data_IF_354250799181
#
_entry.id   IF_354250799181
#
_cell.length_a   1.000
_cell.length_b   1.000
_cell.length_c   1.000
_cell.angle_alpha   90.00
_cell.angle_beta   90.00
_cell.angle_gamma   90.00
#
_symmetry.space_group_name_H-M   'P 1'
#
loop_
_entity.id
_entity.type
_entity.pdbx_description
1 polymer ?
#
# COMPACT_ATOMS: atom_id res chain seq x y z
N UNK A 1 -5.36 7.86 -4.40
CA UNK A 1 -5.83 7.39 -5.69
C UNK A 1 -3.99 6.93 -6.39
N UNK A 2 -3.86 5.65 -6.58
CA UNK A 2 -2.81 5.00 -6.84
C UNK A 2 -2.84 4.66 -8.93
N UNK A 3 -3.32 5.50 -9.15
CA UNK A 3 -3.41 5.12 -10.78
C UNK A 3 -4.38 3.70 -10.82
N UNK A 4 -4.53 2.94 -9.89
CA UNK A 4 -5.23 1.76 -10.31
C UNK A 4 -6.77 2.10 -10.13
N UNK A 5 -7.69 0.70 -10.56
CA UNK A 5 -9.00 0.61 -10.36
C UNK A 5 -9.83 0.56 -9.20
N UNK A 6 -9.14 -0.24 -7.89
CA UNK A 6 -9.61 -0.11 -6.64
C UNK A 6 -9.57 1.79 -6.19
N UNK A 7 -8.59 2.46 -6.31
CA UNK A 7 -8.70 4.20 -5.61
C UNK A 7 -9.46 4.83 -6.63
N UNK A 8 -9.78 4.62 -7.59
CA UNK A 8 -10.48 5.07 -8.78
C UNK A 8 -12.03 4.75 -8.37
N UNK A 9 -12.25 3.66 -8.11
CA UNK A 9 -13.80 3.15 -7.82
C UNK A 9 -13.74 3.63 -6.55
N UNK A 10 -13.16 3.17 -5.28
CA UNK A 10 -13.29 4.28 -3.72
C UNK A 10 -13.83 5.77 -3.90
N UNK A 11 -13.11 6.51 -4.80
CA UNK A 11 -13.07 7.76 -4.77
C UNK A 11 -14.67 7.93 -5.68
N UNK A 12 -15.21 7.25 -6.65
CA UNK A 12 -16.14 7.03 -7.29
C UNK A 12 -17.15 6.73 -6.53
N UNK A 13 -17.31 5.82 -5.69
CA UNK A 13 -18.05 5.61 -4.70
C UNK A 13 -18.66 6.62 -3.26
N UNK A 14 -17.56 7.31 -2.89
CA UNK A 14 -17.59 8.19 -2.40
C UNK A 14 -18.67 9.07 -2.79
N UNK A 15 -17.98 9.35 -3.89
CA UNK A 15 -18.45 11.10 -4.80
C UNK A 15 -19.73 10.83 -4.91
N UNK A 16 -20.40 9.80 -5.36
CA UNK A 16 -22.02 9.15 -5.27
C UNK A 16 -22.84 9.40 -4.02
N UNK A 17 -22.12 8.80 -2.80
CA UNK A 17 -22.56 8.98 -1.84
C UNK A 17 -22.63 10.58 -1.37
N UNK A 18 -21.93 11.27 -2.30
CA UNK A 18 -22.48 12.69 -1.52
C UNK A 18 -21.00 13.35 -0.90
N UNK A 19 -20.21 12.81 -0.53
CA UNK A 19 -19.05 13.68 0.10
C UNK A 19 -18.42 13.93 -0.95
N UNK A 20 -17.67 15.38 -0.55
CA UNK A 20 -17.02 16.06 -0.57
C UNK A 20 -15.54 15.71 -0.82
N UNK A 21 -14.97 15.06 -2.62
CA UNK A 21 -14.05 14.11 -2.67
C UNK A 21 -12.58 15.36 -2.81
N UNK A 22 -11.50 14.67 -2.57
CA UNK A 22 -10.42 15.22 -3.30
C UNK A 22 -8.84 14.03 -3.19
N UNK A 23 -8.39 14.03 -4.66
CA UNK A 23 -7.90 13.11 -5.23
C UNK A 23 -6.72 13.01 -4.08
N UNK A 24 -5.99 11.76 -4.11
CA UNK A 24 -4.43 12.40 -3.95
C UNK A 24 -3.69 11.38 -4.43
N UNK A 25 -2.53 11.58 -4.85
CA UNK A 25 -1.58 10.55 -5.36
C UNK A 25 -0.20 10.90 -4.34
N UNK A 26 0.37 9.62 -4.00
CA UNK A 26 1.42 9.77 -3.50
C UNK A 26 2.44 9.46 -4.38
N UNK A 27 3.62 10.37 -4.32
CA UNK A 27 4.80 9.91 -5.31
C UNK A 27 5.96 9.51 -4.30
N UNK A 28 6.36 8.39 -4.41
CA UNK A 28 7.09 7.37 -3.44
C UNK A 28 8.39 7.15 -3.91
N UNK A 29 8.54 7.70 -5.62
CA UNK A 29 9.83 7.69 -6.32
C UNK A 29 9.57 6.75 -7.48
N UNK A 30 10.48 6.77 -8.35
CA UNK A 30 10.23 6.59 -9.85
C UNK A 30 10.38 4.62 -10.34
N UNK A 31 10.39 3.94 -9.16
CA UNK A 31 9.36 2.28 -9.42
C UNK A 31 8.48 2.31 -8.89
N UNK A 32 8.13 3.77 -7.96
CA UNK A 32 6.81 3.51 -7.03
C UNK A 32 5.98 4.10 -7.27
N UNK A 33 5.27 3.56 -8.91
CA UNK A 33 4.42 4.49 -9.60
C UNK A 33 4.17 5.74 -9.87
N UNK A 34 5.44 6.78 -9.66
CA UNK A 34 4.77 7.83 -9.69
C UNK A 34 4.43 8.66 -10.82
N UNK A 35 4.75 8.71 -12.10
CA UNK A 35 4.85 9.29 -13.43
C UNK A 35 3.05 8.64 -13.76
N UNK A 36 2.95 7.56 -14.27
CA UNK A 36 1.61 7.00 -14.84
C UNK A 36 0.74 6.79 -14.29
N UNK A 37 0.99 6.21 -13.16
CA UNK A 37 -0.56 6.20 -12.35
C UNK A 37 -0.80 7.17 -11.71
N UNK A 38 0.04 8.67 -11.71
CA UNK A 38 -0.29 9.57 -11.29
C UNK A 38 -1.12 10.31 -12.27
N UNK A 39 -1.05 10.54 -13.87
CA UNK A 39 -1.47 10.80 -14.81
C UNK A 39 -2.86 10.09 -15.15
N UNK A 40 -2.97 8.39 -14.75
CA UNK A 40 -4.25 8.05 -14.76
C UNK A 40 -5.48 8.48 -13.85
N UNK A 41 -4.64 8.59 -12.56
CA UNK A 41 -5.46 9.18 -11.19
C UNK A 41 -5.77 10.48 -11.66
N UNK A 42 -5.30 11.52 -12.46
CA UNK A 42 -5.34 13.07 -12.90
C UNK A 42 -6.71 12.59 -14.15
N UNK A 43 -6.78 11.80 -14.78
CA UNK A 43 -8.06 11.83 -15.57
C UNK A 43 -8.85 11.27 -15.39
N UNK A 44 -8.68 10.26 -14.12
CA UNK A 44 -10.18 9.75 -13.14
C UNK A 44 -10.89 10.68 -12.47
N UNK A 45 -9.73 11.61 -12.05
CA UNK A 45 -10.32 12.61 -10.74
C UNK A 45 -10.75 14.10 -12.02
N UNK A 46 -10.74 13.95 -13.24
CA UNK A 46 -10.76 15.05 -13.85
C UNK A 46 -12.28 14.46 -14.50
N UNK A 47 -12.22 13.63 -14.90
CA UNK A 47 -13.46 12.57 -15.16
C UNK A 47 -14.93 12.69 -13.92
N UNK A 48 -14.52 13.04 -12.62
CA UNK A 48 -15.17 12.96 -11.43
C UNK A 48 -15.56 14.13 -10.92
N UNK A 49 -14.90 14.91 -11.96
CA UNK A 49 -15.13 16.79 -11.48
C UNK A 49 -14.56 16.72 -9.87
N UNK A 50 -13.73 16.42 -9.59
CA UNK A 50 -12.75 16.07 -8.34
C UNK A 50 -11.78 16.98 -7.95
N UNK A 51 -10.71 17.59 -7.34
CA UNK A 51 -9.31 18.08 -6.97
C UNK A 51 -8.62 17.35 -6.99
N UNK A 52 -7.53 17.05 -7.39
CA UNK A 52 -6.57 16.32 -7.45
C UNK A 52 -5.18 17.13 -6.98
N UNK A 53 -4.21 16.25 -6.09
CA UNK A 53 -2.81 16.79 -5.71
C UNK A 53 -2.08 15.41 -6.33
N UNK A 54 -0.51 16.12 -6.00
CA UNK A 54 0.25 14.58 -6.12
C UNK A 54 0.97 15.30 -4.83
N UNK A 55 1.31 14.03 -3.92
CA UNK A 55 2.08 14.48 -2.83
C UNK A 55 3.68 13.74 -3.00
N UNK A 56 4.50 15.15 -2.76
CA UNK A 56 5.53 14.15 -2.41
C UNK A 56 6.08 13.61 -1.43
N UNK A 57 6.21 12.21 -1.08
CA UNK A 57 6.83 11.39 -0.24
C UNK A 57 8.02 10.90 -0.50
N UNK A 58 9.04 10.78 -1.10
CA UNK A 58 9.89 10.32 -1.48
C UNK A 58 11.38 9.82 -0.38
N UNK A 59 11.25 10.89 0.18
CA UNK A 59 12.36 10.58 1.67
C UNK A 59 11.63 9.58 2.33
N UNK A 60 10.09 10.19 2.87
CA UNK A 60 9.75 9.82 4.04
C UNK A 60 9.53 8.02 3.90
N UNK A 61 9.13 8.39 2.85
CA UNK A 61 9.26 6.38 1.87
C UNK A 61 10.47 5.94 1.87
N UNK A 62 11.56 6.27 1.66
CA UNK A 62 12.65 5.98 1.69
C UNK A 62 13.24 5.41 3.21
N UNK A 63 13.18 6.55 4.23
CA UNK A 63 13.31 6.53 5.22
C UNK A 63 12.71 5.51 6.36
N UNK A 64 11.10 5.41 6.16
CA UNK A 64 10.70 4.80 7.25
C UNK A 64 10.04 2.84 6.67
N UNK A 65 10.26 3.07 5.44
CA UNK A 65 10.29 1.75 4.02
C UNK A 65 11.03 0.81 3.17
N UNK A 66 11.65 2.11 3.13
CA UNK A 66 13.20 1.25 2.08
C UNK A 66 14.32 0.91 2.64
N UNK A 67 15.00 1.66 3.99
CA UNK A 67 15.85 1.47 4.66
C UNK A 67 15.78 0.66 5.49
N UNK A 68 14.90 0.53 6.27
CA UNK A 68 14.55 -0.55 7.51
C UNK A 68 14.01 -1.30 6.53
N UNK A 69 13.36 -2.00 5.35
CA UNK A 69 13.32 -3.00 4.79
C UNK A 69 14.53 -3.73 4.05
N UNK A 70 15.56 -3.14 3.98
CA UNK A 70 16.41 -3.83 3.43
C UNK A 70 17.83 -4.05 4.85
N UNK A 71 17.68 -3.18 5.88
CA UNK A 71 17.99 -3.56 7.27
C UNK A 71 17.29 -5.04 7.93
N UNK A 72 16.26 -5.06 7.65
CA UNK A 72 16.05 -6.14 8.35
C UNK A 72 16.37 -7.81 7.56
N UNK A 73 16.05 -7.17 6.04
CA UNK A 73 17.09 -8.73 5.44
C UNK A 73 18.63 -8.96 5.85
N UNK A 74 18.92 -7.71 6.02
CA UNK A 74 20.86 -7.67 6.37
C UNK A 74 20.93 -8.29 8.00
N UNK A 75 19.63 -8.70 8.80
CA UNK A 75 19.76 -9.24 9.89
C UNK A 75 19.18 -11.04 9.68
N UNK A 76 18.97 -11.00 8.63
CA UNK A 76 18.90 -12.41 8.25
C UNK A 76 16.60 -12.65 9.05
N UNK A 77 16.01 -11.73 8.31
CA UNK A 77 14.62 -11.34 8.86
C UNK A 77 13.87 -11.12 7.70
N UNK A 78 12.91 -11.55 7.29
CA UNK A 78 11.94 -11.25 6.05
C UNK A 78 11.01 -10.33 6.61
N UNK A 79 11.43 -9.19 6.06
CA UNK A 79 10.19 -7.87 7.04
C UNK A 79 8.79 -7.88 5.91
N UNK A 80 7.68 -7.62 5.75
CA UNK A 80 6.57 -7.07 4.93
C UNK A 80 7.17 -5.29 5.04
N UNK A 81 7.16 -4.93 4.04
CA UNK A 81 7.25 -3.60 3.80
C UNK A 81 6.20 -2.88 3.74
N UNK A 82 4.77 -3.30 3.26
CA UNK A 82 3.19 -3.07 3.16
C UNK A 82 3.00 -2.08 4.57
N UNK A 83 3.28 -3.38 6.25
CA UNK A 83 2.76 -2.89 6.82
C UNK A 83 3.35 -1.86 7.22
N UNK A 84 4.59 -1.10 7.41
CA UNK A 84 4.81 -0.08 7.25
C UNK A 84 4.85 0.93 6.71
N UNK A 85 4.77 0.82 5.46
CA UNK A 85 3.85 1.72 4.15
C UNK A 85 2.32 2.32 5.07
N UNK A 86 1.96 1.72 5.47
CA UNK A 86 0.35 1.35 6.12
C UNK A 86 0.27 2.48 7.03
N UNK A 87 1.48 1.98 8.20
CA UNK A 87 1.45 3.12 8.99
C UNK A 87 2.03 4.19 8.76
N UNK A 88 3.18 4.42 8.51
CA UNK A 88 4.09 5.80 8.57
C UNK A 88 3.62 6.81 7.17
N UNK A 89 3.35 5.59 5.85
CA UNK A 89 3.29 7.01 4.97
C UNK A 89 1.57 7.06 4.39
N UNK A 90 0.71 6.03 4.36
CA UNK A 90 -0.34 5.77 4.18
C UNK A 90 -1.58 6.59 5.03
N UNK A 91 -0.91 5.85 6.07
CA UNK A 91 -1.88 6.55 7.32
C UNK A 91 -1.19 7.60 8.38
N UNK A 92 -0.12 7.75 8.00
CA UNK A 92 0.76 8.48 9.36
C UNK A 92 0.60 10.32 7.98
N UNK A 93 1.43 10.31 6.86
CA UNK A 93 1.75 11.57 6.03
C UNK A 93 -0.14 12.11 5.61
N UNK A 94 -0.83 10.84 5.11
CA UNK A 94 -1.72 10.85 4.58
C UNK A 94 -2.81 11.81 5.57
N UNK A 95 -3.01 11.19 6.55
CA UNK A 95 -4.05 12.14 8.03
C UNK A 95 -3.10 13.15 8.35
N UNK A 96 -2.46 13.97 7.95
CA UNK A 96 -1.69 14.78 8.74
C UNK A 96 -1.93 15.89 7.10
N UNK A 97 -2.06 15.01 6.19
CA UNK A 97 -2.07 16.20 4.50
C UNK A 97 -4.06 16.27 4.71
N UNK A 98 -4.51 15.57 5.44
CA UNK A 98 -6.02 15.62 5.81
C UNK A 98 -6.83 16.79 6.76
N UNK A 99 -5.79 16.75 7.91
CA UNK A 99 -5.95 18.27 8.54
C UNK A 99 -5.69 19.55 7.94
N UNK A 100 -4.48 19.32 7.03
CA UNK A 100 -3.99 20.77 6.06
C UNK A 100 -4.90 21.02 5.50
N UNK A 101 -5.78 20.05 4.83
CA UNK A 101 -6.99 20.54 3.78
C UNK A 101 -8.05 20.52 4.30
N UNK A 102 -8.36 20.20 5.83
CA UNK A 102 -9.67 20.41 7.02
C UNK A 102 -10.63 19.01 6.52
N UNK A 103 -9.92 17.79 5.63
CA UNK A 103 -10.66 16.84 5.88
C UNK A 103 -11.03 15.88 6.46
N UNK A 104 -12.47 15.65 6.91
CA UNK A 104 -13.10 14.86 7.94
C UNK A 104 -12.09 13.60 8.41
N UNK A 105 -12.40 12.66 6.63
CA UNK A 105 -12.12 10.88 6.46
C UNK A 105 -10.60 11.06 5.74
N UNK A 106 -10.09 10.26 5.47
CA UNK A 106 -9.08 9.66 4.75
C UNK A 106 -9.40 8.06 3.67
N UNK A 107 -9.77 8.08 3.04
CA UNK A 107 -10.85 7.12 2.61
C UNK A 107 -8.91 6.08 1.36
N UNK A 108 -9.15 4.90 1.12
CA UNK A 108 -8.46 3.97 0.26
C UNK A 108 -8.97 2.71 -0.21
N UNK A 109 -8.40 2.32 -1.13
CA UNK A 109 -8.81 1.12 -1.63
C UNK A 109 -8.39 -0.08 -1.71
N UNK A 110 -8.63 -0.04 0.40
CA UNK A 110 -8.12 -1.55 0.58
C UNK A 110 -9.29 -2.20 0.34
N UNK A 111 -9.11 -3.61 0.54
CA UNK A 111 -10.29 -4.12 0.71
C UNK A 111 -10.48 -4.80 2.39
N UNK A 112 -10.61 -4.24 3.15
CA UNK A 112 -10.97 -4.19 4.87
C UNK A 112 -12.46 -3.71 4.73
N UNK A 113 -12.48 -3.38 6.19
CA UNK A 113 -13.95 -3.18 6.89
C UNK A 113 -13.32 -2.29 7.90
N UNK A 114 -13.89 -0.89 8.44
CA UNK A 114 -14.10 -0.46 9.75
C UNK A 114 -15.35 0.01 10.34
N UNK A 115 -15.22 -0.63 11.46
CA UNK A 115 -17.00 -0.36 12.22
C UNK A 115 -16.63 -0.08 13.65
N UNK A 116 -17.51 0.74 13.57
CA UNK A 116 -17.39 1.27 15.63
C UNK A 116 -18.50 0.02 16.15
N UNK A 117 -17.85 -0.40 17.27
CA UNK A 117 -19.10 -1.19 17.79
C UNK A 117 -19.54 -0.55 19.44
N UNK A 118 -20.96 -0.42 19.59
CA UNK A 118 -21.13 0.76 20.68
C UNK A 118 -21.15 -0.25 21.72
N UNK A 119 -21.09 -1.21 21.95
CA UNK A 119 -20.65 -2.06 23.56
C UNK A 119 -19.36 -1.95 23.64
N UNK A 120 -18.44 -1.45 22.94
CA UNK A 120 -17.00 -1.55 23.19
C UNK A 120 -16.85 -0.11 23.33
N UNK A 121 -17.23 0.85 22.82
CA UNK A 121 -16.81 2.48 22.09
C UNK A 121 -15.64 1.90 21.26
N UNK A 122 -15.56 1.65 20.66
CA UNK A 122 -14.05 0.84 19.64
C UNK A 122 -14.48 1.15 18.19
N UNK A 123 -13.21 1.08 17.05
CA UNK A 123 -13.35 0.96 15.85
C UNK A 123 -12.48 -0.58 15.75
N UNK A 124 -13.72 -1.15 15.31
CA UNK A 124 -12.95 -2.53 14.80
C UNK A 124 -12.54 -2.42 13.40
N UNK A 125 -11.32 -3.36 13.52
CA UNK A 125 -11.26 -3.87 12.02
C UNK A 125 -11.20 -5.09 11.69
N UNK A 126 -12.55 -5.37 10.56
CA UNK A 126 -12.97 -6.59 9.53
C UNK A 126 -12.05 -6.71 8.66
N UNK A 127 -12.10 -8.23 8.25
CA UNK A 127 -11.67 -8.62 6.69
C UNK A 127 -12.89 -7.98 5.67
N UNK A 128 -12.14 -7.80 4.58
CA UNK A 128 -12.69 -7.69 3.41
C UNK A 128 -13.92 -8.88 3.19
N UNK A 129 -15.00 -8.49 2.30
CA UNK A 129 -15.79 -9.44 2.04
C UNK A 129 -15.51 -10.27 1.07
N UNK A 130 -14.58 -9.74 0.11
CA UNK A 130 -13.61 -11.17 -0.56
C UNK A 130 -12.01 -11.48 0.32
N UNK A 131 -12.23 -13.16 0.68
CA UNK A 131 -11.26 -13.28 1.26
C UNK A 131 -10.34 -13.59 0.53
N UNK A 132 -10.32 -13.53 -0.90
CA UNK A 132 -9.15 -13.56 -2.11
C UNK A 132 -8.55 -12.23 -1.77
N UNK A 133 -9.32 -11.04 -1.44
CA UNK A 133 -8.17 -9.78 -1.30
C UNK A 133 -8.45 -9.13 -0.23
N UNK A 134 -9.01 -9.81 1.07
CA UNK A 134 -8.84 -9.27 1.92
C UNK A 134 -7.39 -8.55 2.95
N UNK A 135 -7.13 -7.58 2.62
CA UNK A 135 -6.05 -6.75 3.25
C UNK A 135 -6.31 -6.08 4.87
N UNK A 136 -7.16 -6.83 5.76
CA UNK A 136 -6.91 -6.35 6.87
C UNK A 136 -5.94 -6.55 7.80
N UNK A 137 -5.00 -7.93 7.26
CA UNK A 137 -3.58 -8.02 7.94
C UNK A 137 -2.39 -7.04 7.39
N UNK A 138 -2.73 -5.82 6.34
CA UNK A 138 -1.08 -5.09 6.20
C UNK A 138 -2.04 -3.71 7.35
N UNK A 139 -3.22 -3.73 7.75
CA UNK A 139 -3.82 -2.38 8.32
C UNK A 139 -3.50 -2.89 10.35
N UNK A 140 -3.14 -4.33 10.40
CA UNK A 140 -3.29 -4.64 11.89
C UNK A 140 -2.73 -3.59 12.90
N UNK A 141 -1.69 -3.39 12.43
CA UNK A 141 -0.86 -1.51 13.10
C UNK A 141 -1.85 -0.46 12.96
N UNK A 142 -2.57 -0.21 12.66
CA UNK A 142 -3.77 1.13 12.88
C UNK A 142 -4.15 1.62 14.29
N UNK A 143 -4.09 2.54 14.64
CA UNK A 143 -4.73 3.13 15.95
C UNK A 143 -5.86 3.25 15.89
N UNK A 144 -6.72 3.58 17.30
CA UNK A 144 -8.20 3.62 17.32
C UNK A 144 -8.52 5.09 16.41
N UNK A 145 -7.22 6.49 16.83
CA UNK A 145 -7.33 7.55 16.21
C UNK A 145 -7.67 7.45 14.46
N UNK A 146 -6.65 6.48 14.32
CA UNK A 146 -6.47 6.16 12.78
C UNK A 146 -7.75 5.45 12.16
N UNK A 147 -8.26 4.77 12.95
CA UNK A 147 -9.61 3.62 12.64
C UNK A 147 -10.61 4.59 12.48
N UNK A 148 -10.69 5.60 13.29
CA UNK A 148 -12.10 6.29 13.16
C UNK A 148 -12.28 7.24 12.44
N UNK A 149 -11.13 7.74 11.56
CA UNK A 149 -11.18 8.77 10.62
C UNK A 149 -10.35 8.00 8.68
N UNK A 150 -10.50 6.74 8.97
CA UNK A 150 -10.86 6.14 7.59
C UNK A 150 -11.80 5.73 7.20
N UNK A 151 -12.06 5.98 5.88
CA UNK A 151 -13.14 4.93 4.98
C UNK A 151 -12.23 3.91 3.94
N UNK A 152 -12.73 2.49 3.66
CA UNK A 152 -12.49 1.30 3.42
C UNK A 152 -13.60 0.65 1.78
N UNK A 153 -13.84 2.05 1.24
CA UNK A 153 -15.75 2.07 0.12
C UNK A 153 -15.05 0.23 -0.01
N UNK A 154 -14.23 -0.06 -0.44
CA UNK A 154 -14.17 -1.34 -0.81
C UNK A 154 -14.39 -2.51 -0.25
N UNK A 155 -14.67 -2.46 0.67
CA UNK A 155 -14.32 -3.31 1.79
C UNK A 155 -15.77 -4.40 1.96
N UNK A 156 -16.78 -4.17 1.19
CA UNK A 156 -18.33 -4.90 0.77
C UNK A 156 -18.28 -5.29 -0.23
N UNK A 157 -16.87 -5.14 -1.47
CA UNK A 157 -17.05 -5.96 -2.64
C UNK A 157 -16.49 -6.60 -2.72
N UNK A 158 -16.74 -7.74 -3.84
CA UNK A 158 -15.91 -8.50 -4.27
C UNK A 158 -14.51 -8.07 -5.58
N UNK A 159 -13.57 -8.47 -6.09
CA UNK A 159 -12.71 -7.43 -6.86
C UNK A 159 -13.57 -7.92 -8.27
N UNK A 160 -13.99 -8.58 -8.82
CA UNK A 160 -15.17 -8.63 -9.61
C UNK A 160 -16.25 -7.27 -9.70
N UNK A 161 -16.61 -7.05 -8.54
CA UNK A 161 -18.20 -6.06 -8.36
C UNK A 161 -17.14 -5.25 -8.87
N UNK A 162 -15.96 -4.85 -7.88
CA UNK A 162 -15.24 -3.34 -8.32
C UNK A 162 -14.96 -3.40 -9.60
N UNK A 163 -14.13 -3.95 -10.63
CA UNK A 163 -14.35 -3.94 -12.06
C UNK A 163 -15.10 -3.79 -12.49
N UNK A 164 -17.01 -3.89 -12.28
CA UNK A 164 -17.38 -4.16 -12.96
C UNK A 164 -18.79 -2.83 -12.79
N UNK A 165 -18.19 -2.36 -11.22
CA UNK A 165 -18.66 -0.72 -11.06
C UNK A 165 -17.64 0.26 -11.56
N UNK A 166 -16.21 0.01 -11.97
CA UNK A 166 -15.45 0.82 -12.85
C UNK A 166 -15.92 0.82 -14.37
N UNK A 167 -15.94 -0.41 -15.14
CA UNK A 167 -16.73 -0.34 -16.33
C UNK A 167 -18.04 0.34 -16.46
N UNK A 168 -19.06 0.37 -15.44
CA UNK A 168 -20.71 1.17 -15.28
C UNK A 168 -19.88 2.30 -15.42
N UNK A 169 -19.35 3.04 -14.34
CA UNK A 169 -19.22 4.18 -14.44
C UNK A 169 -18.37 4.51 -15.55
N UNK A 170 -17.89 3.92 -16.23
CA UNK A 170 -16.74 4.03 -17.42
C UNK A 170 -15.22 4.58 -17.13
N UNK A 171 -14.56 4.16 -15.84
CA UNK A 171 -13.50 4.90 -15.53
C UNK A 171 -12.43 4.54 -16.42
N UNK A 172 -11.86 5.49 -16.50
CA UNK A 172 -10.38 5.17 -17.02
C UNK A 172 -9.20 4.72 -16.72
N UNK A 173 -9.41 3.97 -16.03
CA UNK A 173 -8.35 2.58 -15.36
C UNK A 173 -7.74 1.12 -16.14
N UNK A 174 -6.41 1.48 -15.92
CA UNK A 174 -5.44 0.52 -16.34
C UNK A 174 -5.81 -0.94 -15.75
N UNK A 175 -5.76 -2.02 -16.30
CA UNK A 175 -6.38 -3.20 -16.07
C UNK A 175 -5.47 -4.01 -15.38
N UNK A 176 -4.20 -3.87 -14.93
CA UNK A 176 -3.24 -4.64 -14.20
C UNK A 176 -2.79 -4.07 -12.97
N UNK A 177 -2.97 -5.39 -12.02
CA UNK A 177 -2.76 -5.06 -10.99
C UNK A 177 -0.97 -4.84 -10.24
N UNK A 178 -0.78 -4.60 -9.46
CA UNK A 178 0.96 -4.66 -8.84
C UNK A 178 0.42 -5.54 -8.10
N UNK A 179 1.57 -6.47 -7.87
CA UNK A 179 1.26 -7.91 -7.38
C UNK A 179 2.86 -7.95 -6.59
N UNK A 180 3.49 -6.75 -6.95
CA UNK A 180 5.31 -6.94 -6.80
C UNK A 180 5.39 -5.88 -5.27
N UNK A 181 6.52 -5.80 -4.40
CA UNK A 181 6.65 -4.60 -3.79
C UNK A 181 7.07 -3.76 -4.68
N UNK A 182 6.92 -2.75 -4.43
CA UNK A 182 6.38 -1.26 -5.48
C UNK A 182 7.74 -0.84 -5.27
N UNK A 183 8.38 -1.26 -4.60
CA UNK A 183 9.64 -0.51 -4.80
C UNK A 183 11.18 -1.35 -5.23
N UNK A 184 10.73 -2.82 -5.58
CA UNK A 184 11.54 -3.62 -5.76
C UNK A 184 12.08 -3.48 -7.19
N UNK A 185 13.60 -3.16 -7.74
CA UNK A 185 14.36 -3.03 -9.12
C UNK A 185 13.89 -4.63 -9.40
N UNK A 186 13.83 -4.49 -11.32
CA UNK A 186 13.84 -5.92 -11.66
C UNK A 186 14.73 -6.79 -11.23
N UNK A 187 16.16 -6.60 -10.57
CA UNK A 187 16.26 -7.48 -9.98
C UNK A 187 16.62 -8.28 -8.80
N UNK A 188 15.31 -8.27 -8.24
CA UNK A 188 14.80 -8.13 -7.30
C UNK A 188 15.23 -7.29 -5.85
N UNK A 189 14.75 -8.02 -4.64
CA UNK A 189 15.00 -7.32 -3.45
C UNK A 189 16.33 -7.90 -3.26
N UNK A 190 17.17 -8.45 -3.56
CA UNK A 190 18.39 -8.49 -2.69
C UNK A 190 19.40 -7.76 -3.39
N UNK A 191 19.32 -7.40 -4.88
CA UNK A 191 20.45 -6.72 -5.10
C UNK A 191 19.97 -4.93 -4.30
N UNK A 192 18.73 -4.64 -4.42
CA UNK A 192 17.77 -3.36 -3.37
C UNK A 192 18.99 -3.71 -1.95
N UNK A 193 18.91 -4.62 -1.31
CA UNK A 193 19.54 -4.37 -0.05
C UNK A 193 20.86 -4.43 -0.26
N UNK A 194 21.56 -5.55 -1.10
CA UNK A 194 23.26 -5.14 -0.91
C UNK A 194 23.41 -4.03 -1.55
N UNK A 195 23.16 -2.60 -2.01
CA UNK A 195 23.29 -1.35 -2.17
C UNK A 195 23.45 -0.82 -1.01
N UNK A 196 22.64 -1.22 0.11
CA UNK A 196 22.83 -0.65 1.11
C UNK A 196 23.41 -1.32 2.33
N UNK A 197 23.54 -2.79 2.22
CA UNK A 197 23.89 -3.79 3.01
C UNK A 197 24.66 -4.25 2.51
N UNK A 198 26.05 -4.56 1.60
CA UNK A 198 27.00 -4.81 0.38
C UNK A 198 27.38 -6.65 1.42
N UNK A 199 27.26 -7.12 2.74
CA UNK A 199 27.67 -8.06 3.56
C UNK A 199 26.08 -8.74 3.58
N UNK A 200 25.13 -8.51 3.55
CA UNK A 200 23.96 -9.05 3.11
C UNK A 200 24.09 -9.89 2.37
N UNK A 201 24.26 -9.83 0.95
CA UNK A 201 24.91 -10.55 -0.06
C UNK A 201 26.17 -11.24 -0.08
N UNK A 202 26.67 -11.72 1.10
CA UNK A 202 28.16 -12.23 1.07
C UNK A 202 27.54 -14.08 1.03
N UNK A 203 28.14 -14.29 0.02
CA UNK A 203 28.35 -15.77 0.03
C UNK A 203 28.49 -17.04 1.50
N UNK A 204 28.07 -17.52 1.24
CA UNK A 204 28.10 -18.66 2.53
C UNK A 204 27.52 -20.31 2.40
N UNK A 205 28.02 -21.31 3.33
CA UNK A 205 27.71 -22.20 3.07
C UNK A 205 26.10 -22.69 2.98
N UNK A 206 25.90 -23.84 2.46
CA UNK A 206 24.31 -24.12 3.11
C UNK A 206 24.51 -25.45 3.84
N UNK A 207 24.21 -25.67 5.04
CA UNK A 207 24.26 -26.98 5.82
C UNK A 207 23.05 -27.68 6.05
N UNK A 208 23.52 -28.72 6.03
CA UNK A 208 21.95 -29.43 6.88
C UNK A 208 21.81 -29.66 8.07
N UNK A 209 21.05 -30.15 8.64
CA UNK A 209 20.93 -29.93 10.27
C UNK A 209 22.32 -30.70 11.22
N UNK A 210 23.21 -31.73 10.30
CA UNK A 210 23.60 -32.07 10.94
C UNK A 210 25.30 -31.19 10.69
N UNK A 211 25.17 -30.17 10.17
CA UNK A 211 26.02 -29.36 9.70
C UNK A 211 27.23 -29.90 8.97
N UNK A 212 26.36 -30.24 7.83
CA UNK A 212 27.09 -31.17 6.53
C UNK A 212 26.79 -30.11 5.65
N UNK A 213 27.72 -29.47 4.80
CA UNK A 213 28.23 -28.75 3.59
C UNK A 213 27.50 -29.44 2.70
N UNK A 214 26.10 -29.05 2.03
CA UNK A 214 25.30 -29.33 0.95
C UNK A 214 25.57 -28.32 -0.15
N UNK A 215 25.85 -27.38 -0.41
CA UNK A 215 26.49 -26.24 -0.99
C UNK A 215 27.12 -24.83 -0.81
N UNK A 216 26.76 -23.70 -1.86
CA UNK A 216 27.44 -22.26 -1.22
C UNK A 216 25.89 -21.41 -1.41
N UNK A 217 25.01 -20.86 -0.89
CA UNK A 217 24.06 -20.00 -1.15
C UNK A 217 24.71 -18.37 -1.26
N UNK A 218 23.97 -17.82 -2.38
CA UNK A 218 24.46 -16.71 -2.73
C UNK A 218 24.68 -15.14 -1.63
N UNK A 219 23.88 -15.52 -0.22
CA UNK A 219 24.02 -14.24 0.17
C UNK A 219 22.47 -14.53 0.78
N UNK A 220 22.30 -14.30 2.39
CA UNK A 220 21.45 -14.70 3.13
C UNK A 220 19.77 -14.09 2.71
N UNK A 221 19.90 -12.77 1.93
CA UNK A 221 19.05 -12.03 1.62
C UNK A 221 18.57 -12.60 0.47
N UNK A 222 18.65 -13.51 0.27
CA UNK A 222 18.14 -14.40 -1.18
C UNK A 222 16.99 -15.67 -0.62
N UNK A 223 16.87 -15.99 0.29
CA UNK A 223 16.22 -16.17 1.28
C UNK A 223 15.32 -16.26 2.41
N UNK A 224 14.48 -16.90 2.77
CA UNK A 224 13.42 -16.78 4.00
C UNK A 224 12.88 -18.36 4.76
#
# INVERSE_FOLDING_TARGET
MSGGVDSSVAAALLKEEGYEVIGITLNLGPKGDSGQAAVDAARVAEKLGIPYYVLDLRDLFHEEVVRPFCREYSLGRTPNPCIRCNKFVKFGALLRKAEELRADFVATGHYARVEFDPSTERYILKKGLDPRKDQSYVLYSLTQEQLGRILLPLGDFTKEEVRRLAKKMGLPVAGDESQEICFVPDGGHPELVGRYFPDAIRPGPILDRSGRVLGRHGGIAHYT
#
